data_IF_372431086324
#
_entry.id   IF_372431086324
#
_cell.length_a   1.000
_cell.length_b   1.000
_cell.length_c   1.000
_cell.angle_alpha   90.00
_cell.angle_beta   90.00
_cell.angle_gamma   90.00
#
_symmetry.space_group_name_H-M   'P 1'
#
loop_
_entity.id
_entity.type
_entity.pdbx_description
1 polymer ?
#
# COMPACT_ATOMS: atom_id res chain seq x y z
N UNK A 1 17.13 2.98 0.70
CA UNK A 1 16.70 4.62 -0.20
C UNK A 1 17.18 4.08 -1.72
N UNK A 2 16.66 4.96 -2.64
CA UNK A 2 16.40 4.08 -4.03
C UNK A 2 14.95 4.57 -4.41
N UNK A 3 14.76 3.90 -5.54
CA UNK A 3 13.56 4.25 -5.94
C UNK A 3 12.20 3.23 -5.22
N UNK A 4 11.01 3.79 -5.10
CA UNK A 4 10.27 2.78 -4.09
C UNK A 4 9.92 0.87 -4.56
N UNK A 5 9.92 0.90 -5.69
CA UNK A 5 10.23 -0.68 -6.02
C UNK A 5 10.87 -1.49 -4.60
N UNK A 6 11.75 -0.84 -3.89
CA UNK A 6 12.13 -1.84 -3.10
C UNK A 6 11.74 -2.28 -2.01
N UNK A 7 10.18 -1.77 -1.72
CA UNK A 7 9.44 -1.81 -0.91
C UNK A 7 8.68 -3.39 -1.14
N UNK A 8 9.35 -3.87 -2.42
CA UNK A 8 8.22 -4.73 -2.08
C UNK A 8 9.41 -6.11 -1.59
N UNK A 9 11.26 -5.77 -1.86
CA UNK A 9 11.83 -6.57 -0.76
C UNK A 9 11.56 -6.41 1.09
N UNK A 10 11.79 -5.05 0.95
CA UNK A 10 11.63 -4.79 2.55
C UNK A 10 10.49 -5.24 3.01
N UNK A 11 9.10 -5.08 2.56
CA UNK A 11 7.64 -5.58 3.31
C UNK A 11 7.92 -7.16 3.22
N UNK A 12 7.95 -7.30 2.13
CA UNK A 12 7.93 -8.85 2.17
C UNK A 12 9.11 -9.34 3.22
N UNK A 13 10.17 -9.08 2.87
CA UNK A 13 11.24 -9.82 4.61
C UNK A 13 10.54 -9.26 5.52
N UNK A 14 10.19 -8.86 6.28
CA UNK A 14 9.50 -8.44 7.23
C UNK A 14 8.33 -8.96 7.49
N UNK A 15 7.59 -8.81 6.45
CA UNK A 15 6.43 -9.98 6.54
C UNK A 15 6.61 -11.77 6.67
N UNK A 16 8.34 -11.81 6.29
CA UNK A 16 8.57 -13.70 6.68
C UNK A 16 8.58 -13.85 8.20
N UNK A 17 9.02 -12.97 8.83
CA UNK A 17 9.15 -13.01 10.47
C UNK A 17 8.25 -12.38 11.57
N UNK A 18 7.20 -11.31 10.81
CA UNK A 18 5.71 -11.07 10.90
C UNK A 18 4.58 -10.47 9.98
N UNK A 19 4.21 -12.58 10.30
CA UNK A 19 3.21 -12.42 8.83
C UNK A 19 1.79 -11.76 9.49
N UNK A 20 1.50 -11.24 10.80
CA UNK A 20 0.47 -10.22 11.17
C UNK A 20 0.67 -8.58 10.63
N UNK A 21 1.68 -8.41 10.10
CA UNK A 21 2.22 -6.80 9.97
C UNK A 21 1.07 -6.14 9.29
N UNK A 22 0.85 -4.87 9.70
CA UNK A 22 0.22 -3.94 8.96
C UNK A 22 0.99 -2.75 8.34
N UNK A 23 0.31 -1.92 7.33
CA UNK A 23 1.03 -1.04 6.69
C UNK A 23 0.72 0.39 6.83
N UNK A 24 1.28 1.24 7.24
CA UNK A 24 1.30 2.65 7.12
C UNK A 24 2.58 3.43 5.57
N UNK A 25 1.44 3.58 4.77
CA UNK A 25 2.04 4.29 3.05
C UNK A 25 2.17 5.49 3.12
N UNK A 26 3.17 6.47 3.81
CA UNK A 26 3.35 8.02 3.79
C UNK A 26 3.63 8.70 2.35
N UNK A 27 3.05 9.23 1.49
CA UNK A 27 3.29 9.30 -0.23
C UNK A 27 2.18 9.72 -0.80
N UNK A 28 2.35 10.74 -1.71
CA UNK A 28 1.71 11.62 -2.95
C UNK A 28 1.28 10.65 -3.53
N UNK A 29 1.87 9.68 -4.07
CA UNK A 29 1.04 8.34 -4.86
C UNK A 29 0.89 7.46 -4.17
N UNK A 30 -0.04 6.39 -4.56
CA UNK A 30 -1.00 4.99 -3.76
C UNK A 30 0.16 3.87 -4.54
N UNK A 31 0.97 3.95 -5.28
CA UNK A 31 1.93 2.69 -5.91
C UNK A 31 1.65 1.85 -6.12
N UNK A 32 0.14 1.60 -6.50
CA UNK A 32 -0.64 0.09 -6.66
C UNK A 32 -1.32 0.12 -7.97
N UNK A 33 -0.55 0.66 -9.01
CA UNK A 33 -0.47 0.15 -10.56
C UNK A 33 -0.34 -0.99 -10.29
N UNK A 34 -0.83 -1.86 -11.29
CA UNK A 34 -0.83 -3.21 -11.56
C UNK A 34 -0.01 -3.27 -12.91
N UNK A 35 1.05 -4.26 -13.54
CA UNK A 35 1.86 -3.52 -14.76
C UNK A 35 0.85 -3.64 -15.67
N UNK A 36 -0.81 -3.74 -15.74
CA UNK A 36 -1.79 -4.18 -16.48
C UNK A 36 -2.57 -1.92 -16.63
N UNK A 37 -2.29 -1.54 -15.60
CA UNK A 37 -2.95 -0.16 -15.42
C UNK A 37 -2.21 0.74 -15.13
N UNK A 38 -0.53 0.58 -15.15
CA UNK A 38 0.45 1.47 -15.00
C UNK A 38 0.81 2.61 -15.94
N UNK A 39 0.24 3.53 -16.43
CA UNK A 39 0.92 4.63 -17.31
C UNK A 39 2.43 4.66 -17.75
N UNK A 40 3.31 4.45 -17.22
CA UNK A 40 4.65 4.83 -17.34
C UNK A 40 5.15 3.22 -17.40
N UNK A 41 5.01 2.23 -16.86
CA UNK A 41 5.12 0.96 -16.71
C UNK A 41 6.40 1.01 -15.84
N UNK A 42 6.83 2.20 -14.98
CA UNK A 42 7.87 2.11 -13.83
C UNK A 42 7.43 1.09 -13.08
N UNK A 43 8.48 0.10 -12.16
CA UNK A 43 8.05 -0.43 -11.33
C UNK A 43 8.18 0.50 -9.97
N UNK A 44 8.15 1.62 -9.63
CA UNK A 44 8.03 2.22 -8.26
C UNK A 44 7.44 2.83 -8.01
N UNK A 45 5.72 2.51 -8.84
CA UNK A 45 4.60 2.91 -8.46
C UNK A 45 4.09 1.70 -8.97
N UNK A 46 4.06 1.02 -8.62
CA UNK A 46 3.36 -0.66 -8.39
C UNK A 46 4.00 -1.53 -7.17
N UNK A 47 4.65 -1.50 -6.50
CA UNK A 47 5.16 -1.76 -5.58
C UNK A 47 3.51 -2.47 -4.41
N UNK A 48 3.12 -1.93 -4.52
CA UNK A 48 1.72 -2.55 -3.54
C UNK A 48 0.92 -3.20 -4.53
N UNK A 49 0.82 -3.47 -5.27
CA UNK A 49 0.29 -4.03 -6.14
C UNK A 49 0.54 -5.67 -6.15
N UNK A 50 1.98 -5.81 -5.84
CA UNK A 50 2.74 -7.02 -5.82
C UNK A 50 2.45 -7.75 -4.01
N UNK A 51 2.22 -7.01 -3.33
CA UNK A 51 1.96 -7.49 -1.87
C UNK A 51 0.63 -7.53 -1.45
N UNK A 52 -0.10 -7.35 -2.25
CA UNK A 52 -1.88 -7.72 -1.99
C UNK A 52 -2.29 -8.58 -2.48
N UNK A 53 -3.06 -9.52 -1.75
CA UNK A 53 -3.55 -10.79 -1.61
C UNK A 53 -4.72 -10.70 -2.98
N UNK A 54 -5.97 -9.54 -2.46
CA UNK A 54 -6.65 -9.25 -3.55
C UNK A 54 -6.39 -9.20 -4.97
N UNK A 55 -5.14 -8.10 -5.26
CA UNK A 55 -4.91 -8.63 -6.81
C UNK A 55 -4.56 -9.27 -7.42
N UNK A 56 -3.79 -10.33 -6.66
CA UNK A 56 -3.49 -11.71 -7.19
C UNK A 56 -3.48 -12.02 -8.28
N UNK A 57 -4.85 -12.15 -8.32
CA UNK A 57 -5.57 -12.51 -10.29
C UNK A 57 -5.22 -11.79 -10.97
N UNK A 58 -4.86 -10.78 -10.75
CA UNK A 58 -4.82 -9.38 -11.66
C UNK A 58 -3.55 -9.08 -12.42
N UNK A 59 -2.59 -9.98 -11.55
CA UNK A 59 -1.17 -9.81 -11.60
C UNK A 59 -0.25 -10.83 -12.74
N UNK A 60 -0.16 -9.94 -13.83
CA UNK A 60 0.33 -11.02 -14.83
C UNK A 60 1.86 -11.65 -14.40
N UNK A 61 1.88 -12.32 -15.11
CA UNK A 61 3.74 -13.79 -14.69
C UNK A 61 4.49 -12.23 -15.19
N UNK A 62 5.39 -12.16 -13.96
CA UNK A 62 6.51 -10.79 -14.38
C UNK A 62 7.64 -12.12 -14.50
N UNK A 63 9.01 -11.87 -15.23
CA UNK A 63 10.22 -12.24 -15.15
C UNK A 63 10.86 -11.99 -14.08
N UNK A 64 11.50 -12.21 -13.43
CA UNK A 64 12.11 -12.44 -12.00
C UNK A 64 11.41 -11.65 -10.49
N UNK A 65 9.56 -11.76 -10.63
CA UNK A 65 9.23 -11.67 -9.65
C UNK A 65 8.28 -13.02 -8.92
N UNK A 66 8.88 -14.13 -9.56
CA UNK A 66 8.08 -15.28 -9.18
C UNK A 66 8.23 -15.66 -7.54
N UNK A 67 8.93 -15.08 -7.04
CA UNK A 67 9.42 -15.65 -5.33
C UNK A 67 8.52 -14.57 -4.79
N UNK A 68 7.91 -13.32 -5.09
CA UNK A 68 7.02 -12.93 -4.74
C UNK A 68 5.46 -13.24 -4.97
N UNK A 69 5.08 -13.28 -3.43
CA UNK A 69 3.89 -13.84 -3.13
C UNK A 69 2.95 -13.17 -2.08
N UNK A 70 1.94 -12.36 -2.43
CA UNK A 70 1.17 -11.54 -1.67
C UNK A 70 0.64 -12.04 -0.26
N UNK A 71 1.06 -11.15 0.30
CA UNK A 71 0.80 -11.77 2.10
C UNK A 71 -0.34 -10.40 3.11
N UNK A 72 -0.02 -9.46 2.07
CA UNK A 72 -0.69 -7.84 2.58
C UNK A 72 -2.51 -7.65 2.58
N UNK A 73 -3.56 -7.93 3.57
CA UNK A 73 -4.61 -7.86 3.17
C UNK A 73 -5.01 -6.66 2.49
N UNK A 74 -5.66 -5.70 1.47
CA UNK A 74 -6.37 -4.38 1.69
C UNK A 74 -6.45 -4.08 3.00
N UNK A 75 -7.14 -4.36 4.05
CA UNK A 75 -7.56 -3.98 5.30
C UNK A 75 -6.25 -3.43 5.84
N UNK A 76 -5.56 -4.12 6.02
CA UNK A 76 -4.09 -3.86 6.30
C UNK A 76 -2.98 -2.80 6.52
N UNK A 77 -3.64 -1.80 5.62
CA UNK A 77 -3.09 -1.16 4.75
C UNK A 77 -3.77 0.15 4.85
N UNK A 78 -2.69 1.35 5.25
CA UNK A 78 -3.34 2.78 4.88
C UNK A 78 -2.67 3.77 4.25
N UNK A 79 -3.15 4.30 3.54
CA UNK A 79 -2.32 5.52 2.92
C UNK A 79 -2.37 7.03 3.78
N UNK A 80 -1.64 7.65 4.03
CA UNK A 80 -1.68 9.02 4.41
C UNK A 80 -0.53 9.76 3.37
N UNK A 81 -1.75 11.28 3.00
CA UNK A 81 -0.87 12.25 1.92
C UNK A 81 -1.04 12.07 0.51
N UNK A 82 -2.12 11.24 0.10
CA UNK A 82 -2.42 11.23 -1.07
C UNK A 82 -2.79 12.35 -1.72
N UNK A 83 -1.95 12.82 -3.01
CA UNK A 83 -2.33 13.85 -3.52
C UNK A 83 -2.29 13.94 -5.62
N UNK A 84 -1.14 13.03 -5.55
CA UNK A 84 -1.08 12.60 -7.09
C UNK A 84 -1.50 11.32 -7.67
N UNK A 85 -2.49 10.68 -8.02
CA UNK A 85 -3.33 8.88 -8.15
C UNK A 85 -3.53 9.01 -9.56
N UNK A 86 -3.14 8.14 -9.68
CA UNK A 86 -3.70 7.53 -11.26
C UNK A 86 -5.23 6.77 -11.47
N UNK A 87 -5.89 7.00 -12.35
CA UNK A 87 -7.45 6.44 -13.12
C UNK A 87 -7.02 5.13 -12.10
N UNK A 88 -5.93 4.18 -12.68
CA UNK A 88 -6.30 2.90 -12.05
C UNK A 88 -6.15 2.30 -10.95
N UNK A 89 -5.35 3.35 -10.16
CA UNK A 89 -5.06 3.65 -9.06
C UNK A 89 -6.20 3.86 -8.10
N UNK A 90 -6.98 5.01 -8.20
CA UNK A 90 -8.10 5.19 -7.92
C UNK A 90 -9.56 4.17 -7.83
N UNK A 91 -9.48 3.67 -8.89
CA UNK A 91 -10.25 2.17 -9.18
C UNK A 91 -9.92 1.47 -8.13
N UNK A 92 -9.08 0.38 -7.89
CA UNK A 92 -7.81 -0.10 -7.29
C UNK A 92 -8.63 0.51 -5.67
N UNK A 93 -7.96 1.55 -5.50
CA UNK A 93 -8.01 1.99 -4.15
C UNK A 93 -9.90 2.07 -3.26
N UNK A 94 -10.66 2.14 -4.49
CA UNK A 94 -12.30 1.98 -4.15
C UNK A 94 -12.72 0.60 -4.32
N UNK A 95 -12.49 -0.30 -5.22
CA UNK A 95 -12.99 -1.78 -5.40
C UNK A 95 -12.75 -2.75 -4.00
N UNK A 96 -11.23 -2.10 -3.92
CA UNK A 96 -10.71 -3.11 -2.51
C UNK A 96 -11.40 -1.81 -1.14
N UNK A 97 -12.24 -1.02 -1.11
CA UNK A 97 -12.35 -0.34 0.05
C UNK A 97 -11.12 0.46 0.85
N UNK A 98 -9.72 0.10 0.42
CA UNK A 98 -8.77 0.65 1.12
C UNK A 98 -8.85 1.84 1.83
N UNK A 99 -8.39 2.13 3.10
CA UNK A 99 -8.32 3.10 3.74
C UNK A 99 -7.39 4.00 3.16
N UNK A 100 -7.32 5.60 2.66
CA UNK A 100 -6.20 6.81 2.53
C UNK A 100 -6.85 7.83 3.43
N UNK A 101 -5.89 8.50 3.22
CA UNK A 101 -6.16 10.15 3.93
C UNK A 101 -5.54 10.67 2.88
N UNK A 102 -5.99 11.24 1.75
CA UNK A 102 -5.21 12.68 0.91
C UNK A 102 -4.69 13.77 1.69
N UNK A 103 -3.93 14.18 0.57
CA UNK A 103 -3.73 15.97 1.87
C UNK A 103 -5.20 17.01 1.91
N UNK A 104 -6.07 16.63 1.46
CA UNK A 104 -7.67 17.63 1.77
C UNK A 104 -8.24 16.55 2.88
N UNK A 105 -7.81 15.47 3.05
CA UNK A 105 -8.64 15.12 4.38
C UNK A 105 -7.50 15.45 5.68
N UNK A 106 -6.36 15.58 5.48
CA UNK A 106 -5.23 16.19 6.39
C UNK A 106 -5.49 17.75 6.70
N UNK A 107 -5.94 18.19 5.68
CA UNK A 107 -6.03 20.02 6.16
C UNK A 107 -7.44 20.11 6.30
N UNK A 108 -8.69 18.94 6.65
CA UNK A 108 -9.87 19.59 6.59
C UNK A 108 -9.62 18.83 8.34
N UNK A 109 -9.11 17.47 8.88
CA UNK A 109 -9.11 16.64 10.18
C UNK A 109 -7.94 16.80 10.67
N UNK A 110 -6.66 17.42 10.55
CA UNK A 110 -5.56 17.86 11.37
C UNK A 110 -4.98 16.40 11.12
N UNK A 111 -3.58 16.65 11.55
CA UNK A 111 -2.42 15.35 10.97
C UNK A 111 -3.02 14.44 12.43
N UNK A 112 -2.59 14.96 14.11
CA UNK A 112 -3.67 14.31 14.74
C UNK A 112 -4.91 13.31 14.73
N UNK A 113 -6.04 14.23 13.80
CA UNK A 113 -7.16 12.90 14.01
C UNK A 113 -6.74 12.10 12.59
N UNK A 114 -6.29 12.56 11.66
CA UNK A 114 -5.60 11.66 11.05
C UNK A 114 -4.93 9.88 11.27
N UNK A 115 -4.03 10.12 12.52
CA UNK A 115 -2.88 9.50 12.98
C UNK A 115 -3.85 8.41 13.70
N UNK A 116 -4.96 8.98 14.76
CA UNK A 116 -6.00 8.35 15.75
C UNK A 116 -7.26 7.10 14.71
N UNK A 117 -7.54 8.10 13.82
CA UNK A 117 -8.30 6.75 12.98
C UNK A 117 -7.69 5.82 12.29
N UNK A 118 -5.98 6.09 11.57
CA UNK A 118 -4.98 5.06 11.16
C UNK A 118 -4.71 3.90 12.19
N UNK A 119 -4.76 4.44 13.54
CA UNK A 119 -3.79 3.23 14.66
C UNK A 119 -5.41 2.25 14.61
N UNK A 120 -6.57 2.96 14.93
CA UNK A 120 -7.77 2.64 15.56
C UNK A 120 -8.26 1.54 14.43
N UNK A 121 -8.12 1.91 12.68
CA UNK A 121 -8.10 1.33 12.05
C UNK A 121 -7.36 -0.06 11.87
N UNK A 122 -6.33 -0.19 11.95
CA UNK A 122 -4.95 -1.39 12.17
C UNK A 122 -5.07 -1.87 13.04
N UNK A 123 -5.15 -1.73 14.14
CA UNK A 123 -4.89 -1.87 15.49
C UNK A 123 -5.80 -2.15 16.72
N UNK A 124 -6.82 -1.56 16.58
CA UNK A 124 -8.55 -1.38 17.58
C UNK A 124 -8.61 -3.14 18.32
N UNK A 125 -8.15 -4.27 17.43
CA UNK A 125 -8.72 -5.85 17.87
C UNK A 125 -7.29 -5.83 18.33
N UNK A 126 -6.11 -5.75 17.96
CA UNK A 126 -5.20 -6.39 18.22
C UNK A 126 -3.72 -5.73 18.10
N UNK A 127 -2.23 -5.74 19.34
CA UNK A 127 -1.58 -4.98 18.93
C UNK A 127 -0.54 -5.92 17.46
N UNK A 128 -0.37 -4.96 16.56
CA UNK A 128 0.58 -5.81 15.51
C UNK A 128 1.94 -5.10 15.35
N UNK A 129 2.76 -5.40 14.45
CA UNK A 129 3.92 -5.06 14.02
C UNK A 129 3.47 -3.89 13.24
N UNK A 130 4.33 -3.09 12.73
CA UNK A 130 4.01 -1.68 12.08
C UNK A 130 4.72 -1.68 10.82
N UNK A 131 4.58 -2.07 9.39
CA UNK A 131 6.13 -1.55 8.65
C UNK A 131 5.17 0.02 8.38
N UNK A 132 6.20 0.77 8.29
CA UNK A 132 6.10 2.41 8.15
C UNK A 132 6.90 2.59 6.32
N UNK A 133 6.53 2.45 5.63
CA UNK A 133 6.98 3.24 4.03
C UNK A 133 6.45 4.40 3.95
N UNK A 134 7.80 5.58 4.44
CA UNK A 134 7.84 6.50 3.54
C UNK A 134 9.12 6.80 2.63
#
# INVERSE_FOLDING_TARGET
>A
GGDHSLAIGSVSGHAQQCPDLCVIWVDAHADINTPTTSPSGNLHGQPVAFMLKELQDKMPAIPGFSWTKPFLSSRDLVYIGLRDVDPGERHILKDLGIQYFTMRNIDRLGIQRVMEVTLDHLMARKQRPIHLSF
#
